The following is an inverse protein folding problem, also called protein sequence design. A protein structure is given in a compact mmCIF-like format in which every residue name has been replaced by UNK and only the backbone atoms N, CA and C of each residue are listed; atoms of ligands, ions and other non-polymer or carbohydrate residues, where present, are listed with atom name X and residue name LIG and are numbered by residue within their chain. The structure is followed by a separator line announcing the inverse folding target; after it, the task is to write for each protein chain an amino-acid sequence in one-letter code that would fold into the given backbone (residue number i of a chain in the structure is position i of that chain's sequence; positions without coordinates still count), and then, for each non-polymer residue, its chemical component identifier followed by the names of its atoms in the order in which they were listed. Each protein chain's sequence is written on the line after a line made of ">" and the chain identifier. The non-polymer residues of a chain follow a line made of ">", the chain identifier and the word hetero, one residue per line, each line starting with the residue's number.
data_IF_504111342117
#
_entry.id   IF_504111342117
#
_cell.length_a   1.000
_cell.length_b   1.000
_cell.length_c   1.000
_cell.angle_alpha   90.00
_cell.angle_beta   90.00
_cell.angle_gamma   90.00
#
_symmetry.space_group_name_H-M   'P 1'
#
loop_
_entity.id
_entity.type
_entity.pdbx_description
1 polymer ?
#
# COMPACT_ATOMS: atom_id res chain seq x y z
N UNK A 1 -40.17 -14.08 14.04
CA UNK A 1 -40.19 -12.46 12.83
C UNK A 1 -38.69 -12.43 12.41
N UNK A 2 -38.14 -12.66 11.59
CA UNK A 2 -36.80 -12.42 11.15
C UNK A 2 -36.69 -11.27 10.19
N UNK A 3 -36.50 -10.23 10.63
CA UNK A 3 -36.15 -8.55 9.93
C UNK A 3 -35.15 -9.24 9.43
N UNK A 4 -35.70 -9.53 7.62
CA UNK A 4 -34.49 -9.65 6.78
C UNK A 4 -33.58 -8.30 6.81
N UNK A 5 -32.69 -7.65 6.67
CA UNK A 5 -32.17 -6.67 7.06
C UNK A 5 -31.50 -6.49 5.38
N UNK A 6 -32.62 -5.20 4.94
CA UNK A 6 -32.37 -4.61 3.67
C UNK A 6 -31.08 -4.36 3.08
N UNK A 7 -30.78 -5.18 2.26
CA UNK A 7 -28.93 -4.86 2.31
C UNK A 7 -29.02 -4.29 0.84
N UNK A 8 -30.12 -3.31 0.22
CA UNK A 8 -29.88 -2.62 -0.72
C UNK A 8 -29.99 -1.36 -0.12
N UNK A 9 -28.35 -1.32 0.09
CA UNK A 9 -27.79 0.41 0.34
C UNK A 9 -28.49 0.40 -0.91
N UNK A 10 -28.43 2.19 -1.19
CA UNK A 10 -28.05 2.85 -2.41
C UNK A 10 -27.13 3.05 -2.99
N UNK A 11 -26.76 2.07 -3.82
CA UNK A 11 -25.23 2.63 -4.94
C UNK A 11 -25.30 3.62 -5.17
N UNK A 12 -24.54 4.37 -5.87
CA UNK A 12 -24.90 5.23 -6.85
C UNK A 12 -25.23 4.72 -8.00
N UNK A 13 -26.42 5.82 -9.14
CA UNK A 13 -26.44 5.01 -10.05
C UNK A 13 -25.54 4.84 -11.16
N UNK A 14 -25.53 3.74 -11.60
CA UNK A 14 -24.57 2.94 -12.76
C UNK A 14 -23.35 2.04 -11.74
N UNK A 15 -23.74 1.95 -10.62
CA UNK A 15 -22.96 1.16 -10.22
C UNK A 15 -24.08 -0.48 -9.82
N UNK A 16 -23.00 -1.77 -10.56
CA UNK A 16 -23.64 -2.88 -10.38
C UNK A 16 -22.14 -3.40 -9.92
N UNK A 17 -22.59 -4.19 -8.64
CA UNK A 17 -21.04 -5.01 -7.96
C UNK A 17 -21.11 -6.08 -8.40
N UNK A 18 -20.09 -6.47 -9.65
CA UNK A 18 -20.00 -7.28 -10.00
C UNK A 18 -19.86 -8.49 -9.02
N UNK A 19 -20.47 -9.29 -9.61
CA UNK A 19 -20.78 -10.76 -8.71
C UNK A 19 -19.35 -11.85 -8.68
N UNK A 20 -18.93 -11.92 -7.89
CA UNK A 20 -17.40 -12.34 -7.48
C UNK A 20 -17.98 -13.94 -7.85
N UNK A 21 -16.64 -14.11 -9.12
CA UNK A 21 -16.51 -15.27 -9.39
C UNK A 21 -15.94 -16.80 -8.61
N UNK A 22 -16.50 -17.92 -8.72
CA UNK A 22 -15.76 -19.10 -7.80
C UNK A 22 -14.30 -19.12 -7.87
N UNK A 23 -13.75 -18.63 -8.80
CA UNK A 23 -12.36 -18.62 -9.26
C UNK A 23 -12.24 -16.99 -8.51
N UNK A 24 -12.38 -15.99 -8.57
CA UNK A 24 -11.58 -14.85 -8.08
C UNK A 24 -12.15 -15.06 -6.23
N UNK A 25 -12.81 -15.39 -5.86
CA UNK A 25 -12.72 -15.96 -4.67
C UNK A 25 -12.43 -17.29 -3.91
N UNK A 26 -12.21 -17.96 -4.84
CA UNK A 26 -10.59 -19.11 -4.98
C UNK A 26 -9.90 -18.21 -4.58
N UNK A 27 -8.91 -17.03 -5.44
CA UNK A 27 -8.03 -16.37 -5.58
C UNK A 27 -7.23 -15.81 -4.08
N UNK A 28 -8.62 -14.52 -3.91
CA UNK A 28 -8.22 -14.13 -2.67
C UNK A 28 -8.38 -14.59 -1.25
N UNK A 29 -8.59 -16.06 -1.29
CA UNK A 29 -8.83 -17.24 0.01
C UNK A 29 -7.38 -17.50 -0.35
N UNK A 30 -6.93 -17.93 -1.21
CA UNK A 30 -5.58 -18.22 -1.38
C UNK A 30 -4.47 -16.83 -0.71
N UNK A 31 -4.64 -16.02 -0.79
CA UNK A 31 -4.30 -14.77 -1.05
C UNK A 31 -4.07 -14.42 0.95
N UNK A 32 -5.09 -14.86 0.99
CA UNK A 32 -5.74 -14.52 3.27
C UNK A 32 -5.25 -15.46 3.48
N UNK A 33 -4.79 -17.16 2.90
CA UNK A 33 -4.05 -17.93 3.28
C UNK A 33 -2.76 -17.60 3.89
N UNK A 34 -2.02 -17.36 2.69
CA UNK A 34 -0.74 -16.53 2.57
C UNK A 34 -0.21 -15.52 3.23
N UNK A 35 -1.43 -14.97 3.80
CA UNK A 35 -1.26 -14.13 5.01
C UNK A 35 -0.47 -15.06 6.39
N UNK A 36 -1.92 -15.44 6.45
CA UNK A 36 -2.10 -16.23 7.63
C UNK A 36 -1.87 -17.59 7.90
N UNK A 37 -0.58 -18.25 7.34
CA UNK A 37 -0.15 -19.19 7.09
C UNK A 37 1.79 -18.34 7.23
N UNK A 38 2.05 -17.31 8.11
CA UNK A 38 3.05 -16.48 8.43
C UNK A 38 3.50 -17.43 9.59
N UNK A 39 4.64 -18.20 9.19
CA UNK A 39 5.81 -19.05 10.32
C UNK A 39 6.58 -17.28 10.85
N UNK A 40 5.75 -17.12 12.72
CA UNK A 40 6.56 -16.00 12.84
C UNK A 40 8.53 -15.99 13.09
N UNK A 41 8.54 -15.32 12.26
CA UNK A 41 10.70 -15.31 12.74
C UNK A 41 10.47 -14.19 14.11
N UNK A 42 11.36 -14.88 14.94
CA UNK A 42 11.52 -14.17 16.39
C UNK A 42 11.74 -12.82 16.32
N UNK A 43 11.97 -12.27 15.12
CA UNK A 43 11.36 -10.63 14.87
C UNK A 43 10.13 -10.03 14.42
N UNK A 44 9.30 -11.02 14.23
CA UNK A 44 8.57 -10.77 13.33
C UNK A 44 7.46 -10.62 14.86
N UNK A 45 6.01 -9.67 14.41
CA UNK A 45 4.95 -9.40 15.55
C UNK A 45 3.42 -9.74 14.45
N UNK A 46 2.59 -10.06 15.27
CA UNK A 46 1.25 -10.05 14.54
C UNK A 46 0.32 -9.02 15.33
N UNK A 47 1.35 -8.59 16.58
CA UNK A 47 0.44 -7.67 17.19
C UNK A 47 0.31 -6.05 16.21
N UNK A 48 -0.59 -5.79 16.00
CA UNK A 48 -1.01 -4.77 14.84
C UNK A 48 -0.55 -3.53 15.72
N UNK A 49 -0.93 -3.21 16.55
CA UNK A 49 -0.75 -2.03 17.58
C UNK A 49 0.78 -2.25 17.52
N UNK A 50 1.58 -2.92 18.07
CA UNK A 50 2.64 -2.82 18.60
C UNK A 50 3.31 -2.72 16.86
N UNK A 51 3.04 -3.06 15.59
CA UNK A 51 3.54 -2.67 14.29
C UNK A 51 3.44 -1.64 14.04
N UNK A 52 2.18 -0.64 14.29
CA UNK A 52 2.24 0.87 13.74
C UNK A 52 3.09 1.37 14.91
N UNK A 53 3.45 1.58 16.24
CA UNK A 53 3.67 1.82 17.25
C UNK A 53 5.55 1.68 16.77
N UNK A 54 6.09 0.90 16.14
CA UNK A 54 7.48 0.64 16.09
C UNK A 54 8.08 0.59 15.20
N UNK A 55 7.07 0.67 14.01
CA UNK A 55 7.49 0.82 12.79
C UNK A 55 8.44 2.42 12.48
N UNK A 56 9.18 1.95 11.71
CA UNK A 56 10.18 3.75 11.09
C UNK A 56 10.27 3.62 9.83
N UNK A 57 10.70 4.96 9.42
CA UNK A 57 11.26 4.75 8.20
C UNK A 57 12.46 4.82 8.17
N UNK A 58 12.92 3.76 7.28
CA UNK A 58 14.38 3.46 7.26
C UNK A 58 15.17 4.20 5.69
N UNK A 59 16.09 4.54 5.65
CA UNK A 59 17.01 4.61 4.57
C UNK A 59 18.62 3.93 4.49
N UNK A 60 18.66 3.00 5.37
CA UNK A 60 19.61 2.10 5.15
C UNK A 60 19.68 0.97 5.14
N UNK A 61 19.48 0.13 4.45
CA UNK A 61 19.54 -0.98 4.35
C UNK A 61 20.61 -2.42 4.06
N UNK A 62 20.46 -3.33 4.48
CA UNK A 62 21.11 -4.51 4.19
C UNK A 62 21.23 -4.61 2.85
N UNK A 63 22.25 -5.33 2.08
CA UNK A 63 22.39 -5.72 0.55
C UNK A 63 21.64 -7.05 0.73
N UNK A 64 20.89 -7.88 1.77
CA UNK A 64 20.16 -9.15 2.32
C UNK A 64 18.94 -9.07 1.03
N UNK A 65 18.91 -9.43 0.52
CA UNK A 65 17.74 -9.72 -0.06
C UNK A 65 16.07 -10.19 0.30
N UNK A 66 15.04 -9.21 0.24
CA UNK A 66 14.00 -10.29 0.55
C UNK A 66 13.17 -11.49 0.22
N UNK A 67 13.64 -12.28 1.00
CA UNK A 67 12.77 -13.74 0.78
C UNK A 67 11.45 -13.65 -0.44
N UNK A 68 11.22 -14.71 -0.96
CA UNK A 68 9.93 -14.32 -2.18
C UNK A 68 8.80 -14.19 -1.42
N UNK A 69 8.70 -15.19 -0.42
CA UNK A 69 7.41 -14.66 0.69
C UNK A 69 6.95 -14.29 1.21
N UNK A 70 8.15 -13.30 2.08
CA UNK A 70 7.51 -11.95 2.22
C UNK A 70 7.14 -10.91 1.52
N UNK A 71 7.88 -10.99 0.21
CA UNK A 71 7.33 -10.63 -0.96
C UNK A 71 6.04 -10.67 -1.56
N UNK A 72 5.68 -12.01 -1.12
CA UNK A 72 4.12 -12.18 -1.52
C UNK A 72 3.25 -12.11 -0.55
N UNK A 73 3.72 -12.00 0.75
CA UNK A 73 2.66 -11.53 1.84
C UNK A 73 2.53 -9.56 1.64
N UNK A 74 3.76 -9.15 1.47
CA UNK A 74 3.30 -7.63 1.45
C UNK A 74 2.79 -7.44 0.18
N UNK A 75 2.51 -8.16 -0.78
CA UNK A 75 1.94 -7.54 -2.13
C UNK A 75 0.17 -8.33 -1.60
N UNK A 76 -0.14 -9.47 -1.65
CA UNK A 76 -0.99 -9.76 -0.63
C UNK A 76 -1.76 -8.98 0.46
N UNK A 77 -0.79 -8.44 0.99
CA UNK A 77 -1.62 -7.33 2.22
C UNK A 77 -2.32 -6.01 1.52
N UNK A 78 -1.34 -5.32 0.18
CA UNK A 78 -1.45 -4.55 -0.69
C UNK A 78 -2.94 -4.57 -1.00
N UNK A 79 -3.65 -5.97 -1.74
CA UNK A 79 -4.80 -6.10 -1.88
C UNK A 79 -5.79 -6.04 -1.16
N UNK A 80 -5.50 -6.01 -0.08
CA UNK A 80 -6.46 -6.13 1.67
C UNK A 80 -6.80 -5.10 1.89
N UNK A 81 -6.14 -3.92 1.47
CA UNK A 81 -6.68 -2.65 1.66
C UNK A 81 -8.00 -2.01 0.76
N UNK A 82 -8.80 -1.25 1.67
CA UNK A 82 -10.30 -1.12 1.72
C UNK A 82 -10.47 -0.23 0.26
N UNK A 83 -11.22 0.00 -0.97
CA UNK A 83 -10.67 0.88 -2.18
C UNK A 83 -12.14 1.07 -2.08
N UNK A 84 -12.08 2.10 -3.09
CA UNK A 84 -13.54 2.96 -3.58
C UNK A 84 -13.98 1.99 -4.16
N UNK A 85 -15.27 1.87 -3.94
CA UNK A 85 -16.57 0.44 -4.21
C UNK A 85 -15.96 -1.08 -4.68
N UNK A 86 -14.64 -1.34 -4.04
CA UNK A 86 -14.09 -2.61 -3.95
C UNK A 86 -13.67 -2.66 -5.20
N UNK A 87 -13.09 -1.43 -5.98
CA UNK A 87 -12.59 -1.62 -7.48
C UNK A 87 -10.60 -1.52 -7.62
N UNK A 88 -10.10 -1.93 -6.20
CA UNK A 88 -8.72 -1.60 -6.63
C UNK A 88 -8.11 -0.71 -7.61
N UNK A 89 -8.76 0.34 -7.31
CA UNK A 89 -8.22 1.40 -8.52
C UNK A 89 -6.50 2.15 -8.67
N UNK A 90 -5.85 0.91 -8.19
CA UNK A 90 -4.22 1.29 -8.47
C UNK A 90 -3.70 -0.07 -8.95
N UNK A 91 -2.18 -0.15 -9.61
CA UNK A 91 -1.63 -1.03 -9.86
C UNK A 91 -0.01 -0.94 -8.78
N UNK A 92 0.72 -2.10 -8.92
CA UNK A 92 1.65 -2.43 -8.13
C UNK A 92 2.70 -2.99 -9.45
N UNK A 93 4.04 -1.93 -9.30
CA UNK A 93 5.27 -2.84 -10.32
C UNK A 93 6.32 -2.66 -9.16
N UNK A 94 6.76 -3.71 -9.10
CA UNK A 94 7.39 -4.61 -8.38
C UNK A 94 8.75 -4.71 -9.62
N UNK A 95 9.93 -3.88 -8.88
CA UNK A 95 11.41 -3.62 -9.13
C UNK A 95 11.89 -4.50 -8.83
N UNK A 96 12.60 -5.29 -9.44
CA UNK A 96 13.81 -6.40 -9.13
C UNK A 96 15.23 -5.84 -9.78
N UNK A 97 14.83 -5.58 -11.15
CA UNK A 97 16.47 -5.14 -11.52
C UNK A 97 16.91 -4.27 -10.96
N UNK A 98 18.46 -3.95 -11.07
CA UNK A 98 19.09 -2.95 -10.79
C UNK A 98 19.38 -1.98 -11.34
N UNK A 99 19.73 -1.96 -12.28
CA UNK A 99 19.86 -0.81 -13.60
C UNK A 99 18.66 0.30 -13.45
N UNK A 100 17.04 -0.23 -13.53
CA UNK A 100 16.03 0.05 -13.24
C UNK A 100 15.77 1.23 -11.68
N UNK A 101 16.50 0.36 -10.82
CA UNK A 101 16.89 1.05 -9.36
C UNK A 101 17.77 2.46 -9.82
N UNK A 102 18.23 1.80 -9.91
CA UNK A 102 19.51 3.05 -10.34
C UNK A 102 18.92 4.39 -11.19
N UNK A 103 18.21 4.09 -11.97
CA UNK A 103 17.39 4.92 -12.73
C UNK A 103 16.25 5.56 -11.88
N UNK A 104 15.60 4.98 -11.29
CA UNK A 104 14.53 4.99 -10.28
C UNK A 104 15.50 6.35 -8.97
N UNK A 105 16.35 5.89 -8.78
CA UNK A 105 17.69 6.84 -7.98
C UNK A 105 18.06 8.43 -8.41
N UNK A 106 18.08 8.33 -9.53
CA UNK A 106 18.09 9.55 -10.50
C UNK A 106 16.69 10.28 -10.69
N UNK A 107 15.44 9.54 -10.91
CA UNK A 107 14.31 10.16 -10.76
C UNK A 107 13.39 10.72 -9.73
N UNK A 108 14.22 10.16 -8.31
CA UNK A 108 13.77 10.76 -6.83
C UNK A 108 14.93 11.45 -6.43
N UNK A 109 15.27 11.89 -7.10
CA UNK A 109 16.08 13.60 -6.43
C UNK A 109 17.50 12.88 -5.72
N UNK A 110 18.25 11.72 -6.53
CA UNK A 110 19.16 11.38 -6.03
C UNK A 110 19.14 10.54 -4.74
N UNK A 111 17.89 9.97 -4.32
CA UNK A 111 17.83 9.46 -2.82
C UNK A 111 18.33 8.12 -3.05
N UNK A 112 19.62 7.92 -2.75
CA UNK A 112 20.17 6.67 -2.55
C UNK A 112 19.83 5.26 -2.29
N UNK A 113 18.91 5.61 -1.13
CA UNK A 113 17.72 4.79 -0.69
C UNK A 113 16.45 4.34 -1.15
N UNK A 114 16.37 4.52 -2.07
CA UNK A 114 15.87 3.59 -3.45
C UNK A 114 16.42 2.78 -4.05
N UNK A 115 17.52 2.07 -4.23
CA UNK A 115 18.37 1.14 -4.92
C UNK A 115 18.38 0.24 -3.46
N UNK A 116 17.30 0.03 -3.02
CA UNK A 116 16.98 -0.74 -1.47
C UNK A 116 16.51 -2.44 -2.70
N UNK A 117 16.65 -3.27 -1.28
CA UNK A 117 16.53 -4.87 -1.90
C UNK A 117 15.39 -5.40 -2.69
N UNK A 118 14.00 -4.82 -1.68
CA UNK A 118 12.47 -4.50 -2.88
C UNK A 118 12.33 -3.21 -2.90
N UNK A 119 11.78 -2.96 -4.18
CA UNK A 119 11.03 -1.66 -4.55
C UNK A 119 10.04 -1.74 -5.29
N UNK A 120 8.82 -1.09 -4.71
CA UNK A 120 7.46 -1.08 -4.84
C UNK A 120 6.53 0.22 -5.57
N UNK A 121 6.58 0.19 -7.14
CA UNK A 121 6.05 2.02 -7.01
C UNK A 121 4.11 1.21 -7.46
N UNK A 122 3.75 2.25 -7.03
CA UNK A 122 2.19 2.85 -6.66
C UNK A 122 1.69 3.49 -7.23
N UNK A 123 0.78 3.10 -8.53
CA UNK A 123 0.25 3.76 -9.49
C UNK A 123 -0.99 3.99 -9.10
N UNK A 124 -1.74 4.99 -9.17
CA UNK A 124 -3.43 5.06 -9.55
C UNK A 124 -3.59 4.76 -11.15
N UNK A 125 -4.47 4.06 -10.59
CA UNK A 125 -5.36 3.62 -12.06
C UNK A 125 -7.07 3.66 -12.26
N UNK A 126 -7.06 4.84 -12.45
CA UNK A 126 -8.81 5.50 -11.99
C UNK A 126 -9.63 4.67 -13.33
N UNK A 127 -8.84 3.69 -14.27
CA UNK A 127 -10.13 3.05 -15.26
C UNK A 127 -10.21 1.91 -14.90
N UNK A 128 -9.85 1.58 -13.85
CA UNK A 128 -10.78 0.43 -12.76
C UNK A 128 -11.73 0.95 -12.09
N UNK A 129 -12.17 1.98 -11.36
CA UNK A 129 -13.24 2.83 -11.12
C UNK A 129 -13.99 2.77 -11.65
N UNK A 130 -15.11 1.84 -11.67
CA UNK A 130 -16.23 2.11 -12.12
C UNK A 130 -17.71 3.07 -11.63
N UNK A 131 -17.03 3.40 -11.15
CA UNK A 131 -18.21 4.63 -10.22
C UNK A 131 -18.47 6.00 -11.26
N UNK A 132 -20.34 6.55 -11.46
CA UNK A 132 -20.42 7.32 -12.24
C UNK A 132 -20.00 8.25 -11.23
N UNK A 133 -18.80 8.99 -11.06
CA UNK A 133 -18.60 10.19 -10.99
C UNK A 133 -17.55 11.22 -11.68
N UNK A 134 -17.39 12.22 -11.24
CA UNK A 134 -16.78 13.21 -12.52
C UNK A 134 -15.21 12.23 -12.40
N UNK A 135 -14.27 13.02 -13.40
CA UNK A 135 -12.81 12.51 -13.78
C UNK A 135 -12.00 13.16 -12.55
N UNK A 136 -12.32 13.83 -11.91
CA UNK A 136 -11.62 14.35 -10.70
C UNK A 136 -12.15 13.89 -9.66
N UNK A 137 -12.95 13.01 -8.91
CA UNK A 137 -13.66 12.44 -8.24
C UNK A 137 -12.99 10.95 -8.13
N UNK A 138 -13.17 10.45 -9.56
CA UNK A 138 -12.43 8.65 -9.90
C UNK A 138 -10.88 9.02 -9.21
N UNK A 139 -10.38 10.06 -10.27
CA UNK A 139 -8.35 10.53 -9.50
C UNK A 139 -8.25 10.34 -8.30
N UNK A 140 -9.03 11.21 -7.56
CA UNK A 140 -9.27 11.09 -5.86
C UNK A 140 -9.17 10.06 -5.20
N UNK A 141 -9.92 9.36 -5.89
CA UNK A 141 -10.62 7.64 -5.16
C UNK A 141 -9.23 6.86 -5.66
N UNK A 142 -8.97 6.73 -6.33
CA UNK A 142 -7.25 5.69 -7.23
C UNK A 142 -6.24 6.61 -6.36
N UNK A 143 -5.96 7.83 -6.26
CA UNK A 143 -4.93 7.82 -5.59
C UNK A 143 -5.00 7.35 -3.93
N UNK A 144 -6.10 7.76 -3.35
CA UNK A 144 -6.75 7.13 -1.77
C UNK A 144 -6.24 5.67 -2.12
N UNK A 145 -6.69 4.81 -3.04
CA UNK A 145 -6.65 3.50 -3.23
C UNK A 145 -5.28 3.15 -3.00
N UNK A 146 -4.15 3.68 -4.10
CA UNK A 146 -2.71 3.44 -3.93
C UNK A 146 -2.19 3.78 -3.14
N UNK A 147 -2.69 4.77 -2.11
CA UNK A 147 -2.36 5.31 -0.73
C UNK A 147 -2.57 4.55 0.12
N UNK A 148 -3.59 3.95 0.13
CA UNK A 148 -3.81 2.86 1.23
C UNK A 148 -3.04 1.36 0.94
N UNK A 149 -2.71 0.98 -0.60
CA UNK A 149 -2.36 -0.51 -0.67
C UNK A 149 -0.83 -0.21 -0.30
N UNK A 150 -0.41 1.18 -0.56
CA UNK A 150 1.19 0.92 0.00
C UNK A 150 1.48 1.26 1.10
N UNK A 151 0.53 1.52 2.35
CA UNK A 151 0.48 1.93 3.87
C UNK A 151 -0.14 0.53 4.13
N UNK A 152 -0.71 -0.84 3.19
CA UNK A 152 -0.80 -1.78 4.50
C UNK A 152 0.75 -2.82 4.05
N UNK A 153 0.95 -2.23 2.67
CA UNK A 153 2.45 -3.05 2.15
C UNK A 153 3.71 -2.70 3.08
N UNK A 154 3.49 -1.43 3.62
CA UNK A 154 4.82 -0.43 4.73
C UNK A 154 4.15 -1.31 6.25
N UNK A 155 2.83 -1.99 6.38
CA UNK A 155 3.32 -2.25 8.00
C UNK A 155 3.34 -3.42 7.84
N UNK A 156 2.68 -4.51 6.85
CA UNK A 156 3.12 -5.68 6.34
C UNK A 156 4.59 -6.26 6.53
N UNK A 157 5.25 -5.38 5.63
CA UNK A 157 6.91 -5.24 5.91
C UNK A 157 7.10 -4.90 7.40
N UNK A 158 7.36 -4.45 8.12
CA UNK A 158 7.23 -4.26 9.50
C UNK A 158 6.70 -5.50 10.27
N UNK A 159 5.31 -5.83 10.36
CA UNK A 159 5.32 -7.10 10.54
C UNK A 159 6.15 -8.50 10.65
N UNK A 160 6.78 -8.31 9.10
CA UNK A 160 7.59 -9.21 8.85
C UNK A 160 8.86 -9.03 8.78
N UNK A 161 9.45 -8.08 10.14
CA UNK A 161 10.66 -7.93 10.82
C UNK A 161 11.63 -7.00 9.70
N UNK A 162 10.75 -6.58 8.57
CA UNK A 162 11.30 -5.52 7.81
C UNK A 162 11.09 -3.89 8.10
N UNK A 163 12.49 -3.35 7.21
CA UNK A 163 11.69 -2.21 7.12
C UNK A 163 11.59 -1.32 6.12
N UNK A 164 10.99 -0.19 6.26
CA UNK A 164 10.55 0.46 4.75
C UNK A 164 10.64 2.07 4.92
N UNK A 165 10.85 2.64 3.84
CA UNK A 165 10.53 3.85 3.41
C UNK A 165 9.75 4.34 2.12
N UNK A 166 8.87 5.31 3.05
CA UNK A 166 8.29 6.05 1.82
C UNK A 166 8.47 6.92 1.14
N UNK A 167 8.56 7.32 -0.36
CA UNK A 167 8.98 8.36 -0.98
C UNK A 167 7.80 8.68 -2.16
N UNK A 168 7.42 10.49 -1.63
CA UNK A 168 6.57 10.53 -2.55
C UNK A 168 7.29 12.13 -3.19
N UNK A 169 8.04 12.45 -3.26
CA UNK A 169 9.21 13.13 -4.18
C UNK A 169 9.82 12.41 -4.92
N UNK A 170 9.31 12.51 -6.24
CA UNK A 170 10.11 12.07 -7.54
C UNK A 170 9.59 12.71 -8.52
N UNK A 171 10.75 13.13 -10.16
CA UNK A 171 9.63 13.64 -11.04
C UNK A 171 8.45 12.30 -11.64
N UNK A 172 7.84 12.27 -11.97
CA UNK A 172 6.35 11.56 -11.94
C UNK A 172 6.40 11.18 -13.58
N UNK A 173 7.00 11.67 -14.45
CA UNK A 173 7.06 11.07 -15.54
C UNK A 173 7.69 10.73 -16.03
N UNK A 174 9.11 10.82 -15.43
CA UNK A 174 10.84 9.80 -15.80
C UNK A 174 10.34 9.07 -14.79
N UNK A 175 9.38 8.18 -13.72
CA UNK A 175 9.46 7.00 -12.99
C UNK A 175 8.24 6.34 -14.18
N UNK A 176 7.49 7.10 -14.65
CA UNK A 176 6.65 6.58 -15.80
C UNK A 176 7.30 5.57 -16.96
N UNK A 177 8.13 6.62 -17.42
CA UNK A 177 9.13 6.45 -18.62
C UNK A 177 9.80 5.03 -18.23
N UNK A 178 10.64 4.82 -16.69
CA UNK A 178 11.25 4.41 -16.25
C UNK A 178 10.42 2.51 -16.06
N UNK A 179 9.36 2.90 -15.73
CA UNK A 179 8.66 1.30 -15.59
C UNK A 179 8.01 1.25 -16.72
N UNK A 180 7.97 2.19 -18.04
CA UNK A 180 7.23 1.92 -19.16
C UNK A 180 5.35 1.70 -18.91
N UNK A 181 5.04 2.98 -17.81
CA UNK A 181 3.38 3.03 -17.90
C UNK A 181 3.07 4.21 -18.19
N UNK A 182 1.75 4.48 -18.92
CA UNK A 182 1.22 5.74 -18.63
C UNK A 182 0.10 6.03 -17.04
N UNK A 183 0.81 4.92 -16.11
CA UNK A 183 -0.05 5.30 -15.29
C UNK A 183 0.69 6.48 -14.15
N UNK A 184 0.03 7.24 -13.65
CA UNK A 184 0.80 8.38 -12.59
C UNK A 184 1.00 7.50 -11.33
N UNK A 185 2.67 7.28 -10.87
CA UNK A 185 2.71 7.21 -10.00
C UNK A 185 2.80 8.37 -8.41
N UNK A 186 2.02 7.46 -7.60
CA UNK A 186 1.31 8.04 -6.33
C UNK A 186 2.70 7.78 -5.42
N UNK A 187 3.57 7.14 -5.47
CA UNK A 187 4.13 6.34 -4.15
C UNK A 187 5.37 5.64 -4.36
N UNK A 188 6.77 5.40 -3.99
CA UNK A 188 7.89 4.12 -3.90
C UNK A 188 7.91 4.07 -2.76
N UNK A 189 7.66 2.44 -2.76
CA UNK A 189 8.29 1.67 -1.23
C UNK A 189 9.25 1.24 -1.04
N UNK A 190 10.08 1.29 -0.64
CA UNK A 190 11.64 1.03 -0.08
C UNK A 190 11.82 0.04 0.59
N UNK A 191 11.85 -0.96 0.58
CA UNK A 191 11.76 -2.33 1.41
C UNK A 191 13.33 -3.05 1.37
N UNK A 192 13.79 -2.85 2.97
CA UNK A 192 14.70 -4.34 3.34
C UNK A 192 14.61 -4.59 5.13
N UNK A 193 16.07 -5.31 4.78
CA UNK A 193 16.61 -5.58 6.38
C UNK A 193 17.28 -3.69 7.08
N UNK A 194 17.15 -3.53 7.44
CA UNK A 194 17.70 -2.15 8.48
C UNK A 194 18.64 -2.86 8.97
N UNK A 195 19.93 -1.72 8.74
CA UNK A 195 21.28 -1.90 9.13
C UNK A 195 20.85 -1.54 10.26
N UNK A 196 20.52 -0.50 11.27
CA UNK A 196 20.29 -0.14 12.03
C UNK A 196 18.51 0.50 12.54
N UNK A 197 18.16 0.67 13.30
CA UNK A 197 16.63 0.48 13.95
C UNK A 197 16.61 2.07 14.47
N UNK A 198 15.70 3.08 13.74
CA UNK A 198 15.60 4.22 14.08
C UNK A 198 15.17 4.72 15.21
N UNK A 199 15.49 5.29 16.46
CA UNK A 199 14.84 5.95 17.52
C UNK A 199 13.13 6.51 17.32
N UNK A 200 12.26 6.06 17.82
CA UNK A 200 11.04 6.84 17.88
C UNK A 200 11.36 8.57 17.55
N UNK A 201 10.39 8.72 17.10
CA UNK A 201 10.39 10.81 16.76
C UNK A 201 9.20 11.35 17.38
N UNK A 202 9.44 12.48 18.12
CA UNK A 202 8.42 12.69 18.99
C UNK A 202 7.38 13.55 17.60
N UNK A 203 6.09 13.13 18.22
CA UNK A 203 4.79 13.38 17.19
C UNK A 203 4.14 14.88 18.16
N UNK A 204 3.06 15.51 17.47
CA UNK A 204 2.08 16.36 17.98
C UNK A 204 1.44 15.59 18.90
N UNK A 205 1.20 16.35 20.08
CA UNK A 205 0.00 15.81 21.00
C UNK A 205 -0.89 15.20 20.24
N UNK A 206 -1.80 14.49 20.46
CA UNK A 206 -3.11 13.65 20.21
C UNK A 206 -4.36 14.40 20.32
N UNK A 207 -4.62 15.44 21.72
CA UNK A 207 -5.41 16.70 21.89
C UNK A 207 -4.85 17.97 20.43
N UNK A 208 -3.81 17.83 20.22
CA UNK A 208 -3.78 19.02 18.97
C UNK A 208 -4.64 18.32 17.67
N UNK A 209 -4.78 17.31 16.95
CA UNK A 209 -5.29 16.51 15.96
C UNK A 209 -6.48 16.27 15.91
N UNK A 210 -6.92 16.27 17.44
CA UNK A 210 -8.27 15.98 17.69
C UNK A 210 -9.39 17.32 17.90
N UNK A 211 -10.27 17.08 16.68
CA UNK A 211 -11.02 18.53 16.87
C UNK A 211 -13.17 17.57 17.27
N UNK A 212 -13.12 17.85 18.36
CA UNK A 212 -14.68 17.52 19.23
C UNK A 212 -15.97 18.64 18.49
N UNK A 213 -16.42 18.41 17.50
CA UNK A 213 -17.86 18.90 17.31
C UNK A 213 -19.12 18.52 17.60
N UNK A 214 -19.66 19.69 18.28
CA UNK A 214 -20.66 19.59 18.99
C UNK A 214 -21.41 20.67 18.63
N UNK A 215 -23.33 20.08 18.57
CA UNK A 215 -23.79 20.92 18.18
C UNK A 215 -23.92 22.06 19.09
N UNK A 216 -24.20 23.25 18.75
CA UNK A 216 -24.54 24.78 19.39
C UNK A 216 -25.71 24.79 19.62
N UNK A 217 -26.20 24.36 20.79
CA UNK A 217 -28.06 24.54 21.07
C UNK A 217 -27.94 26.00 20.97
#
# INVERSE_FOLDING_TARGET
>A
MDKKIDTKRSWPKGYEPKEETKEDLSARLGLLETILKAKPEKKASTDIFKVMATRRSTRKFSKNPVEKWKIDKILAAADTAPTAGNFQGFEIFYISDKEIKEELVKASNNQSYVNSPLVLVFCMNPSRVKLDFSPKVIMKFSIQDATLAAAYSQLAASALGLSSIWIGMFDEDKVKEIIGTELRPTSLLCIGYPIKKRPAKLRRQLKELIHIVEKKD
#
